data_IF_429184893630
#
_entry.id   IF_429184893630
#
_cell.length_a   1.000
_cell.length_b   1.000
_cell.length_c   1.000
_cell.angle_alpha   90.00
_cell.angle_beta   90.00
_cell.angle_gamma   90.00
#
_symmetry.space_group_name_H-M   'P 1'
#
loop_
_entity.id
_entity.type
_entity.pdbx_description
1 polymer ?
#
# COMPACT_ATOMS: atom_id res chain seq x y z
N UNK A 1 2.25 34.38 7.62
CA UNK A 1 3.34 34.09 8.36
C UNK A 1 3.86 32.76 8.29
N UNK A 2 5.11 32.34 9.05
CA UNK A 2 4.94 31.07 8.71
C UNK A 2 4.98 30.41 9.84
N UNK A 3 4.81 28.72 10.19
CA UNK A 3 4.60 28.03 11.05
C UNK A 3 6.10 26.47 10.90
N UNK A 4 6.47 26.66 11.71
CA UNK A 4 7.24 25.55 12.16
C UNK A 4 6.89 24.11 12.56
N UNK A 5 7.24 23.30 12.35
CA UNK A 5 7.00 21.64 12.42
C UNK A 5 7.86 20.74 11.85
N UNK A 6 7.64 19.06 12.11
CA UNK A 6 8.60 17.98 12.30
C UNK A 6 7.46 17.44 11.41
N UNK A 7 7.68 17.01 10.20
CA UNK A 7 7.47 15.49 9.60
C UNK A 7 8.25 14.61 8.86
N UNK A 8 8.53 13.71 9.14
CA UNK A 8 9.47 12.05 8.63
C UNK A 8 10.93 12.49 9.00
N UNK A 9 10.95 12.72 10.33
CA UNK A 9 12.13 13.45 11.05
C UNK A 9 12.90 14.72 10.20
N UNK A 10 12.59 15.72 9.94
CA UNK A 10 13.08 17.19 8.87
C UNK A 10 12.03 17.96 9.27
N UNK A 11 13.04 19.04 9.97
CA UNK A 11 12.20 20.17 10.24
C UNK A 11 11.91 20.74 9.24
N UNK A 12 10.72 21.76 9.05
CA UNK A 12 10.39 22.78 7.93
C UNK A 12 9.89 24.07 8.44
N UNK A 13 9.54 24.60 7.74
CA UNK A 13 8.66 26.11 7.67
C UNK A 13 8.01 26.12 6.60
N UNK A 14 6.39 26.92 6.76
CA UNK A 14 5.96 26.53 5.71
C UNK A 14 5.18 27.54 5.61
N UNK A 15 4.24 28.75 4.65
CA UNK A 15 3.33 29.26 5.05
C UNK A 15 2.46 29.00 4.18
N UNK A 16 0.79 29.54 4.54
CA UNK A 16 0.00 29.34 4.05
C UNK A 16 -0.80 28.65 2.64
N UNK A 17 0.55 29.74 1.21
CA UNK A 17 0.33 29.37 -0.06
C UNK A 17 1.53 28.44 -0.34
N UNK A 18 2.04 27.52 0.96
CA UNK A 18 3.28 26.17 0.36
C UNK A 18 4.52 27.23 0.37
N UNK A 19 5.00 28.24 0.53
CA UNK A 19 6.06 28.49 0.28
C UNK A 19 6.81 27.98 1.86
N UNK A 20 8.04 27.55 1.36
CA UNK A 20 8.41 26.93 2.70
C UNK A 20 10.31 26.79 2.72
N UNK A 21 10.80 26.83 3.95
CA UNK A 21 12.66 26.36 4.03
C UNK A 21 12.04 24.95 4.97
N UNK A 22 13.52 24.18 4.65
CA UNK A 22 13.95 23.15 5.08
C UNK A 22 15.07 23.07 5.29
N UNK A 23 15.63 22.11 6.25
CA UNK A 23 17.29 21.97 6.74
C UNK A 23 17.73 21.14 4.94
N UNK A 24 19.28 21.88 5.18
CA UNK A 24 20.14 21.03 4.11
C UNK A 24 20.47 19.88 5.34
N UNK A 25 22.06 19.44 4.96
CA UNK A 25 22.38 18.34 5.43
C UNK A 25 23.38 19.08 6.13
N UNK A 26 23.63 20.37 6.32
CA UNK A 26 24.47 20.84 7.16
C UNK A 26 23.16 21.11 8.69
N UNK A 27 22.19 20.85 8.45
CA UNK A 27 21.35 21.77 9.17
C UNK A 27 20.80 23.21 9.27
N UNK A 28 20.92 23.82 8.15
CA UNK A 28 21.04 25.30 7.63
C UNK A 28 19.67 25.37 7.71
N UNK A 29 19.05 26.14 7.99
CA UNK A 29 17.70 26.57 6.70
C UNK A 29 18.11 27.25 5.55
N UNK A 30 17.24 26.30 4.24
CA UNK A 30 17.27 26.82 2.72
C UNK A 30 15.94 26.55 2.86
N UNK A 31 15.46 28.37 2.00
CA UNK A 31 14.54 28.12 0.89
C UNK A 31 14.42 27.46 -0.13
N UNK A 32 13.15 26.68 -0.20
CA UNK A 32 12.97 25.89 -1.13
C UNK A 32 12.28 26.34 -2.02
N UNK A 33 12.42 25.44 -3.28
CA UNK A 33 11.53 26.19 -4.55
C UNK A 33 11.54 24.54 -4.62
N UNK A 34 9.50 24.87 -5.30
CA UNK A 34 8.82 23.36 -5.74
C UNK A 34 9.45 22.58 -6.85
N UNK A 35 9.44 21.43 -6.77
CA UNK A 35 9.66 20.66 -7.94
C UNK A 35 7.96 19.76 -7.92
N UNK A 36 7.74 19.24 -8.88
CA UNK A 36 6.91 18.59 -9.11
C UNK A 36 7.77 16.95 -9.24
N UNK A 37 6.75 15.75 -8.46
CA UNK A 37 7.05 14.53 -8.39
C UNK A 37 6.44 13.92 -10.23
N UNK A 38 6.30 12.77 -10.45
CA UNK A 38 5.92 12.04 -11.37
C UNK A 38 4.16 12.46 -11.35
N UNK A 39 3.69 12.45 -10.13
CA UNK A 39 1.87 12.33 -9.31
C UNK A 39 1.38 13.63 -9.96
N UNK A 40 2.66 14.87 -9.95
CA UNK A 40 2.21 16.87 -10.37
C UNK A 40 2.08 17.03 -8.98
N UNK A 41 2.11 16.54 -8.07
CA UNK A 41 2.87 16.91 -6.87
C UNK A 41 3.30 18.03 -6.23
N UNK A 42 3.37 19.29 -5.75
CA UNK A 42 5.28 19.90 -5.55
C UNK A 42 5.58 19.54 -4.26
N UNK A 43 7.10 19.19 -4.65
CA UNK A 43 7.54 18.64 -3.39
C UNK A 43 8.77 19.77 -3.52
N UNK A 44 9.22 19.16 -2.35
CA UNK A 44 10.87 19.76 -1.78
C UNK A 44 11.54 18.76 -0.56
N UNK A 45 12.71 18.95 -1.01
CA UNK A 45 13.69 17.99 -0.48
C UNK A 45 14.03 18.82 0.98
N UNK A 46 14.53 17.83 1.73
CA UNK A 46 15.09 18.12 3.37
C UNK A 46 15.56 17.17 3.76
N UNK A 47 16.56 17.56 4.81
CA UNK A 47 17.04 16.89 5.74
C UNK A 47 16.69 16.43 6.87
N UNK A 48 17.43 15.95 7.75
CA UNK A 48 16.85 15.31 8.85
C UNK A 48 17.58 14.18 9.88
N UNK A 49 16.99 13.94 10.71
CA UNK A 49 17.80 13.07 12.18
C UNK A 49 16.87 12.14 12.79
N UNK A 50 17.53 11.28 12.28
CA UNK A 50 16.32 9.94 12.55
C UNK A 50 16.82 9.31 14.15
N UNK A 51 16.15 8.94 15.10
CA UNK A 51 16.31 8.56 16.45
C UNK A 51 17.73 8.50 17.14
N UNK A 52 17.83 7.29 15.77
CA UNK A 52 19.04 6.43 15.64
C UNK A 52 20.21 7.68 15.69
N UNK A 53 20.27 8.52 15.60
CA UNK A 53 21.32 9.68 15.09
C UNK A 53 21.62 9.82 13.62
N UNK A 54 21.51 8.95 12.81
CA UNK A 54 21.59 9.19 11.42
C UNK A 54 21.10 10.13 10.66
N UNK A 55 21.44 10.76 9.97
CA UNK A 55 20.96 11.90 9.00
C UNK A 55 19.87 10.92 7.83
N UNK A 56 18.90 11.57 7.19
CA UNK A 56 17.90 11.25 6.38
C UNK A 56 17.61 12.49 5.82
N UNK A 57 17.56 12.04 4.36
CA UNK A 57 16.75 12.87 2.97
C UNK A 57 15.77 12.45 2.41
N UNK A 58 14.84 13.27 2.60
CA UNK A 58 13.34 13.45 1.98
C UNK A 58 12.87 14.55 1.36
N UNK A 59 11.86 13.74 0.35
CA UNK A 59 11.58 14.47 -0.77
C UNK A 59 10.01 15.03 -0.05
N UNK A 60 9.60 15.59 0.55
CA UNK A 60 8.05 16.01 1.29
C UNK A 60 7.41 16.69 0.25
N UNK A 61 6.18 16.59 0.76
CA UNK A 61 4.89 17.22 -0.68
C UNK A 61 4.22 18.21 0.43
N UNK A 62 4.62 19.47 -0.47
CA UNK A 62 4.30 20.94 0.60
C UNK A 62 2.92 21.09 0.49
N UNK A 63 1.62 20.57 0.05
CA UNK A 63 0.49 19.80 0.19
C UNK A 63 0.47 19.89 1.86
N UNK A 64 0.69 18.62 2.24
CA UNK A 64 1.05 17.86 3.38
C UNK A 64 1.46 18.39 4.36
N UNK A 65 2.65 19.61 4.38
CA UNK A 65 3.05 20.57 5.09
C UNK A 65 1.98 21.36 5.31
N UNK A 66 1.32 22.35 4.44
CA UNK A 66 0.66 23.03 4.83
C UNK A 66 -0.79 22.71 5.35
N UNK A 67 -1.27 21.67 4.83
CA UNK A 67 -2.77 20.94 4.98
C UNK A 67 -2.25 20.68 7.29
N UNK A 68 -1.05 20.21 7.58
CA UNK A 68 -0.84 20.43 9.11
C UNK A 68 -0.57 21.23 9.75
N UNK A 69 -0.13 22.44 9.31
CA UNK A 69 -0.11 23.55 9.89
C UNK A 69 -1.49 24.55 10.08
N UNK A 70 -2.30 24.70 8.88
CA UNK A 70 -3.07 25.29 8.49
C UNK A 70 -4.77 24.83 7.86
N UNK A 71 -4.80 23.21 7.96
CA UNK A 71 -6.19 22.94 7.76
C UNK A 71 -6.30 22.35 9.45
N UNK A 72 -7.55 22.36 9.74
CA UNK A 72 -8.18 21.61 10.72
C UNK A 72 -9.02 20.74 10.08
N UNK A 73 -9.64 19.89 11.09
CA UNK A 73 -10.10 18.31 11.32
C UNK A 73 -8.91 17.05 10.69
N UNK A 74 -7.84 17.41 11.01
CA UNK A 74 -7.16 16.48 10.86
C UNK A 74 -7.23 15.01 12.14
N UNK A 75 -7.37 13.70 11.22
CA UNK A 75 -7.63 12.63 12.09
C UNK A 75 -6.53 11.71 11.84
N UNK A 76 -6.44 10.54 12.53
CA UNK A 76 -5.76 9.54 12.42
C UNK A 76 -6.07 8.44 11.18
N UNK A 77 -5.29 7.96 10.27
CA UNK A 77 -5.73 7.59 8.67
C UNK A 77 -6.31 8.63 7.64
N UNK A 78 -6.56 10.22 8.41
CA UNK A 78 -6.59 10.93 7.19
C UNK A 78 -5.66 11.71 5.79
N UNK A 79 -6.29 11.45 4.95
CA UNK A 79 -5.24 12.27 3.39
C UNK A 79 -5.61 13.53 2.87
N UNK A 80 -4.79 13.72 2.11
CA UNK A 80 -5.07 15.27 1.83
C UNK A 80 -6.05 15.58 0.72
N UNK A 81 -7.04 16.00 0.24
CA UNK A 81 -7.39 16.05 -0.73
C UNK A 81 -7.66 17.33 -1.08
N UNK A 82 -7.05 17.92 -2.87
CA UNK A 82 -7.16 18.76 -3.00
C UNK A 82 -8.44 19.30 -3.60
N UNK A 83 -9.40 20.27 -3.51
CA UNK A 83 -10.70 20.56 -3.70
C UNK A 83 -10.77 20.83 -5.02
N UNK A 84 -9.78 21.65 -5.50
CA UNK A 84 -9.86 22.04 -7.11
C UNK A 84 -9.50 21.03 -7.93
N UNK A 85 -8.86 19.67 -7.51
CA UNK A 85 -8.28 18.56 -7.97
C UNK A 85 -7.02 18.79 -8.82
N UNK A 86 -6.25 20.18 -8.25
CA UNK A 86 -4.62 20.36 -9.04
C UNK A 86 -3.89 20.30 -7.63
N UNK A 87 -2.59 18.92 -8.28
CA UNK A 87 -1.99 18.29 -7.19
C UNK A 87 -0.67 19.44 -7.09
N UNK A 88 -0.92 20.13 -8.33
CA UNK A 88 0.27 21.14 -8.07
C UNK A 88 0.16 22.66 -7.12
N UNK A 89 -1.67 22.64 -6.53
CA UNK A 89 -1.78 23.87 -5.83
C UNK A 89 -1.93 23.31 -4.21
N UNK A 90 -0.78 23.52 -3.55
CA UNK A 90 -0.57 23.63 -2.05
C UNK A 90 -1.54 24.46 -1.13
N UNK A 91 -1.84 25.31 -1.50
CA UNK A 91 -2.55 26.33 -0.57
C UNK A 91 -3.67 25.92 0.65
N UNK A 92 -3.95 26.56 1.69
CA UNK A 92 -4.15 26.05 2.61
C UNK A 92 -5.65 25.84 2.34
N UNK A 93 -6.56 27.31 1.69
CA UNK A 93 -8.02 27.35 0.98
C UNK A 93 -8.47 25.82 0.26
N UNK A 94 -7.38 25.59 -0.55
CA UNK A 94 -7.32 24.18 -1.45
C UNK A 94 -7.22 23.05 -0.78
N UNK A 95 -7.57 22.83 0.22
CA UNK A 95 -6.65 21.52 1.05
C UNK A 95 -8.17 21.07 2.22
N UNK A 96 -7.96 19.86 2.45
CA UNK A 96 -9.18 19.42 3.19
C UNK A 96 -8.70 18.43 3.97
N UNK A 97 -9.29 17.48 4.83
CA UNK A 97 -8.67 16.66 5.45
C UNK A 97 -9.86 15.36 5.09
N UNK A 98 -9.49 13.87 4.75
CA UNK A 98 -11.01 13.23 4.00
C UNK A 98 -10.28 11.80 4.59
N UNK A 99 -11.17 10.88 4.65
CA UNK A 99 -10.93 9.47 4.88
C UNK A 99 -10.22 9.38 3.34
N UNK A 100 -9.74 7.59 3.23
CA UNK A 100 -9.94 6.89 2.20
C UNK A 100 -10.67 7.25 1.19
N UNK A 101 -12.01 6.32 1.86
CA UNK A 101 -13.04 6.42 1.58
C UNK A 101 -13.89 7.72 0.66
N UNK A 102 -13.75 8.70 1.44
CA UNK A 102 -14.44 10.19 0.96
C UNK A 102 -13.66 10.38 0.05
N UNK A 103 -12.06 10.58 -0.03
CA UNK A 103 -11.33 10.95 -0.97
C UNK A 103 -11.35 10.53 -2.33
N UNK A 104 -11.63 8.88 -2.43
CA UNK A 104 -12.23 8.44 -3.65
C UNK A 104 -13.71 8.31 -3.64
N UNK A 105 -14.94 8.65 -2.85
CA UNK A 105 -15.99 8.99 -3.52
C UNK A 105 -16.21 10.75 -4.04
N UNK A 106 -15.28 11.62 -3.56
CA UNK A 106 -14.97 12.77 -3.81
C UNK A 106 -14.29 12.95 -5.49
N UNK A 107 -13.03 12.20 -6.08
CA UNK A 107 -12.65 12.05 -7.58
C UNK A 107 -13.85 10.76 -8.06
N UNK A 108 -14.75 10.21 -7.57
CA UNK A 108 -15.46 9.53 -8.44
C UNK A 108 -16.79 10.59 -8.61
N UNK A 109 -17.39 11.52 -7.96
CA UNK A 109 -18.62 11.92 -7.79
C UNK A 109 -17.94 13.24 -8.65
N UNK A 110 -16.76 14.10 -8.66
CA UNK A 110 -16.39 14.58 -9.90
C UNK A 110 -16.21 14.49 -11.07
N UNK A 111 -16.10 12.57 -11.41
CA UNK A 111 -15.62 12.18 -12.63
C UNK A 111 -14.52 12.17 -13.19
N UNK A 112 -13.93 12.77 -12.11
CA UNK A 112 -12.29 12.31 -12.67
C UNK A 112 -11.72 10.89 -12.17
N UNK A 113 -12.34 9.69 -11.14
CA UNK A 113 -12.57 8.70 -12.04
C UNK A 113 -12.98 8.06 -13.22
N UNK A 114 -12.24 8.38 -13.76
CA UNK A 114 -12.66 7.41 -15.08
C UNK A 114 -12.40 5.94 -14.59
N UNK A 115 -12.95 5.35 -14.06
CA UNK A 115 -13.04 4.09 -14.10
C UNK A 115 -12.70 2.93 -15.65
N UNK A 116 -12.05 2.45 -15.78
CA UNK A 116 -11.59 1.94 -16.92
C UNK A 116 -13.13 0.77 -17.08
N UNK A 117 -14.32 1.24 -17.29
CA UNK A 117 -15.24 0.64 -17.38
C UNK A 117 -16.02 0.87 -19.07
N UNK A 118 -16.54 0.16 -19.11
CA UNK A 118 -16.91 0.29 -20.47
C UNK A 118 -16.24 0.42 -21.95
N UNK A 119 -16.55 1.51 -23.00
CA UNK A 119 -15.52 1.39 -23.95
C UNK A 119 -14.29 1.86 -23.64
N UNK A 120 -14.27 3.00 -22.59
CA UNK A 120 -13.02 3.22 -22.15
C UNK A 120 -11.68 2.43 -21.50
N UNK A 121 -12.34 1.35 -20.92
CA UNK A 121 -11.45 0.26 -20.69
C UNK A 121 -10.93 -0.53 -21.66
N UNK A 122 -9.09 -0.72 -22.00
CA UNK A 122 -8.43 -1.30 -22.98
C UNK A 122 -9.18 -2.56 -23.13
N UNK A 123 -9.42 -2.89 -22.28
CA UNK A 123 -10.33 -4.92 -22.28
C UNK A 123 -11.74 -5.10 -21.89
N UNK A 124 -12.19 -3.45 -22.43
CA UNK A 124 -13.46 -3.20 -22.66
C UNK A 124 -13.86 -3.87 -24.11
N UNK A 125 -14.52 -5.31 -24.94
CA UNK A 125 -14.93 -5.45 -26.07
C UNK A 125 -13.60 -6.21 -26.34
N UNK A 126 -12.91 -6.62 -25.72
CA UNK A 126 -11.81 -7.95 -25.76
C UNK A 126 -12.94 -9.18 -24.93
N UNK A 127 -13.51 -9.57 -25.67
CA UNK A 127 -14.33 -10.34 -25.62
C UNK A 127 -13.83 -11.42 -25.39
N UNK A 128 -13.14 -11.81 -25.52
CA UNK A 128 -12.74 -13.53 -25.40
C UNK A 128 -12.51 -14.09 -24.49
N UNK A 129 -12.13 -13.50 -23.20
CA UNK A 129 -12.62 -14.36 -21.96
C UNK A 129 -14.09 -14.01 -21.78
N UNK A 130 -14.19 -12.91 -21.51
CA UNK A 130 -16.16 -12.51 -21.20
C UNK A 130 -17.10 -13.47 -22.23
N UNK A 131 -16.53 -13.91 -23.68
CA UNK A 131 -17.49 -14.35 -24.38
C UNK A 131 -17.14 -16.29 -23.96
N UNK A 132 -16.16 -16.56 -23.52
CA UNK A 132 -15.61 -17.71 -23.09
C UNK A 132 -16.66 -17.60 -21.87
N UNK A 133 -16.42 -16.97 -20.85
CA UNK A 133 -17.31 -17.37 -19.70
C UNK A 133 -18.68 -17.16 -20.07
N UNK A 134 -19.33 -16.85 -20.96
CA UNK A 134 -21.00 -16.27 -21.30
C UNK A 134 -21.39 -18.13 -22.20
N UNK A 135 -20.35 -18.21 -23.04
CA UNK A 135 -21.05 -18.72 -24.26
C UNK A 135 -20.39 -20.24 -23.81
N UNK A 136 -19.29 -20.35 -22.58
CA UNK A 136 -18.82 -21.90 -22.15
C UNK A 136 -18.92 -21.57 -20.92
N UNK A 137 -20.24 -22.19 -20.66
CA UNK A 137 -19.78 -22.29 -19.05
C UNK A 137 -19.60 -23.09 -18.40
N UNK A 138 -19.05 -24.17 -19.28
CA UNK A 138 -18.30 -25.57 -18.95
C UNK A 138 -16.53 -24.99 -18.39
N UNK A 139 -16.32 -24.16 -19.19
CA UNK A 139 -14.91 -23.38 -18.64
C UNK A 139 -14.89 -22.53 -17.52
N UNK A 140 -15.81 -21.68 -17.39
CA UNK A 140 -16.67 -20.72 -16.65
C UNK A 140 -16.43 -21.82 -14.93
N UNK A 141 -16.99 -23.01 -14.98
CA UNK A 141 -16.97 -24.03 -13.89
C UNK A 141 -15.33 -24.26 -13.56
N UNK A 142 -14.76 -24.62 -14.59
CA UNK A 142 -13.38 -25.34 -14.63
C UNK A 142 -12.58 -24.44 -13.83
N UNK A 143 -12.23 -22.95 -14.38
CA UNK A 143 -11.79 -22.00 -14.05
C UNK A 143 -12.13 -21.94 -12.58
N UNK A 144 -13.48 -21.58 -11.71
CA UNK A 144 -14.00 -21.63 -10.56
C UNK A 144 -14.37 -23.30 -10.06
N UNK A 145 -13.67 -24.28 -10.38
CA UNK A 145 -13.67 -25.27 -10.08
C UNK A 145 -12.33 -26.15 -9.69
N UNK A 146 -11.05 -25.16 -10.31
CA UNK A 146 -9.31 -25.93 -10.33
C UNK A 146 -9.39 -25.70 -8.72
N UNK A 147 -9.46 -27.13 -8.37
CA UNK A 147 -8.81 -27.43 -7.25
C UNK A 147 -7.32 -26.44 -6.70
N UNK A 148 -6.96 -26.46 -5.67
CA UNK A 148 -6.48 -25.50 -4.64
C UNK A 148 -4.88 -26.40 -5.54
N UNK A 149 -3.41 -25.65 -5.67
CA UNK A 149 -2.68 -26.35 -6.22
C UNK A 149 -2.31 -26.20 -7.61
N UNK A 150 -4.01 -26.33 -8.75
CA UNK A 150 -3.25 -26.32 -9.77
C UNK A 150 -3.64 -24.88 -10.92
N UNK A 151 -3.57 -23.95 -9.70
CA UNK A 151 -3.26 -22.87 -10.39
C UNK A 151 -1.48 -22.81 -11.09
N UNK A 152 -0.93 -22.10 -11.64
CA UNK A 152 0.56 -21.98 -12.35
C UNK A 152 0.92 -20.97 -11.50
N UNK A 153 0.56 -20.26 -10.40
CA UNK A 153 1.15 -19.91 -9.30
C UNK A 153 1.53 -20.68 -7.82
N UNK A 154 1.13 -21.78 -8.04
CA UNK A 154 0.56 -22.54 -7.01
C UNK A 154 2.20 -23.50 -6.60
N UNK A 155 2.65 -23.43 -5.59
CA UNK A 155 4.15 -23.54 -5.26
C UNK A 155 3.61 -25.66 -4.38
N UNK A 156 4.19 -26.60 -4.72
CA UNK A 156 4.40 -27.30 -3.99
C UNK A 156 5.03 -27.25 -3.30
N UNK A 157 4.85 -27.75 -1.56
CA UNK A 157 5.81 -27.22 -0.66
C UNK A 157 5.68 -28.86 0.16
N UNK A 158 6.43 -28.79 1.32
CA UNK A 158 6.43 -29.85 1.93
C UNK A 158 6.87 -29.57 3.27
N UNK A 159 5.89 -29.57 4.39
CA UNK A 159 5.21 -28.73 5.75
C UNK A 159 6.22 -30.05 6.61
N UNK A 160 7.07 -29.63 7.58
CA UNK A 160 7.74 -30.49 8.36
C UNK A 160 8.01 -29.85 10.07
N UNK A 161 8.00 -30.64 11.28
CA UNK A 161 8.22 -30.59 12.79
C UNK A 161 8.87 -31.65 12.97
N UNK A 162 9.85 -31.30 13.26
CA UNK A 162 11.13 -32.47 13.64
C UNK A 162 11.07 -32.98 15.65
N UNK A 163 9.72 -31.98 16.24
CA UNK A 163 9.44 -32.18 17.48
C UNK A 163 8.48 -33.19 17.57
N UNK A 164 7.84 -33.34 16.70
CA UNK A 164 6.60 -34.60 16.77
C UNK A 164 6.71 -35.14 15.22
N UNK A 165 7.80 -35.47 15.09
CA UNK A 165 7.76 -36.15 13.35
C UNK A 165 6.99 -36.29 12.48
N UNK A 166 6.22 -35.34 12.31
CA UNK A 166 5.67 -34.59 11.05
C UNK A 166 6.31 -34.17 10.00
N UNK A 167 5.93 -34.81 8.64
CA UNK A 167 6.75 -35.15 7.25
C UNK A 167 5.24 -34.90 6.25
N UNK A 168 5.01 -33.62 5.73
CA UNK A 168 3.73 -33.52 4.83
C UNK A 168 4.15 -32.94 3.64
N UNK A 169 3.66 -33.64 2.31
CA UNK A 169 3.87 -32.75 1.24
C UNK A 169 2.39 -32.02 0.84
N UNK A 170 1.93 -31.12 0.81
CA UNK A 170 0.97 -30.14 0.02
C UNK A 170 0.78 -29.56 -1.49
N UNK A 171 -0.20 -29.69 -2.32
CA UNK A 171 0.34 -29.11 -3.74
C UNK A 171 0.08 -28.19 -3.32
N UNK A 172 -0.33 -26.85 -2.65
CA UNK A 172 0.19 -25.22 -2.51
C UNK A 172 0.14 -24.99 -0.80
N UNK A 173 0.93 -24.07 -0.39
CA UNK A 173 1.32 -23.11 0.30
C UNK A 173 -0.20 -23.13 1.83
N UNK A 174 -0.89 -22.74 0.96
CA UNK A 174 -2.37 -22.56 1.84
C UNK A 174 -2.91 -23.49 2.44
N UNK A 175 -2.73 -25.43 1.60
CA UNK A 175 -3.42 -25.96 2.31
C UNK A 175 -2.72 -26.75 3.25
N UNK A 176 -1.06 -26.35 3.51
CA UNK A 176 -0.17 -26.85 4.62
C UNK A 176 -0.78 -25.62 5.68
N UNK A 177 -1.04 -24.79 5.87
CA UNK A 177 -1.59 -23.50 6.75
C UNK A 177 -2.94 -24.29 7.26
N UNK A 178 -3.79 -24.62 6.42
CA UNK A 178 -5.14 -25.11 6.94
C UNK A 178 -5.07 -26.44 7.53
N UNK A 179 -3.88 -27.11 6.90
CA UNK A 179 -3.65 -28.04 7.85
C UNK A 179 -3.34 -27.86 9.59
N UNK A 180 -2.24 -26.95 9.78
CA UNK A 180 -2.17 -26.30 10.84
C UNK A 180 -2.97 -25.87 11.62
N UNK A 181 -4.04 -25.39 11.25
CA UNK A 181 -5.56 -24.81 11.50
C UNK A 181 -6.08 -25.57 12.63
N UNK A 182 -6.19 -26.88 11.63
CA UNK A 182 -7.08 -27.84 11.87
C UNK A 182 -6.42 -29.00 13.11
N UNK A 183 -4.97 -28.79 12.99
CA UNK A 183 -3.75 -29.30 14.00
C UNK A 183 -4.38 -28.46 15.36
N UNK A 184 -4.45 -27.54 15.14
CA UNK A 184 -4.34 -26.23 16.29
C UNK A 184 -3.15 -26.00 16.58
N UNK A 185 -2.10 -25.80 15.60
CA UNK A 185 -1.15 -25.19 15.42
C UNK A 185 -1.37 -24.09 15.37
N UNK A 186 -2.29 -23.31 14.38
CA UNK A 186 -2.50 -22.16 13.75
C UNK A 186 -4.32 -22.18 14.35
N UNK A 187 -4.63 -20.50 14.38
CA UNK A 187 -5.74 -19.82 15.08
C UNK A 187 -6.41 -19.50 13.72
N UNK A 188 -7.97 -20.13 13.68
CA UNK A 188 -8.82 -20.28 12.53
C UNK A 188 -8.87 -18.68 11.78
N UNK A 189 -8.57 -17.80 12.88
CA UNK A 189 -8.88 -16.14 12.06
C UNK A 189 -7.32 -15.94 11.49
N UNK A 190 -6.33 -16.84 11.36
CA UNK A 190 -5.43 -16.12 11.48
C UNK A 190 -4.90 -15.50 9.82
N UNK A 191 -3.90 -14.29 9.21
CA UNK A 191 -3.98 -14.85 7.92
C UNK A 191 -2.54 -15.29 7.55
N UNK A 192 -3.31 -16.41 6.52
CA UNK A 192 -2.50 -17.52 6.18
C UNK A 192 -1.12 -16.82 5.54
N UNK A 193 -1.01 -16.25 4.99
CA UNK A 193 0.07 -15.44 3.98
C UNK A 193 1.38 -14.97 5.62
N UNK A 194 0.79 -14.32 6.24
CA UNK A 194 1.71 -14.37 7.65
C UNK A 194 2.14 -15.77 8.51
N UNK A 195 1.72 -16.87 8.32
CA UNK A 195 1.54 -17.50 8.81
C UNK A 195 2.91 -18.37 7.53
N UNK A 196 2.46 -18.17 5.93
CA UNK A 196 3.32 -18.69 5.53
C UNK A 196 5.21 -18.10 5.42
N UNK A 197 5.11 -16.93 5.63
CA UNK A 197 5.90 -16.32 6.01
C UNK A 197 6.33 -16.79 7.38
N UNK A 198 6.22 -16.81 8.07
CA UNK A 198 7.19 -17.62 9.27
C UNK A 198 7.10 -18.93 8.98
N UNK A 199 6.57 -19.75 8.26
CA UNK A 199 7.22 -20.91 8.02
C UNK A 199 8.39 -21.00 7.45
N UNK A 200 8.72 -19.98 6.42
CA UNK A 200 10.00 -20.00 5.89
C UNK A 200 11.44 -19.44 6.99
N UNK A 201 11.07 -19.01 7.63
CA UNK A 201 12.13 -18.42 8.60
C UNK A 201 12.68 -20.02 8.91
N UNK A 202 14.01 -19.57 9.89
CA UNK A 202 14.87 -20.27 10.36
C UNK A 202 14.27 -21.43 11.76
N UNK A 203 13.59 -20.03 12.77
CA UNK A 203 12.69 -19.79 13.49
C UNK A 203 11.47 -20.90 13.61
N UNK A 204 10.94 -20.73 12.23
CA UNK A 204 10.11 -21.38 11.62
C UNK A 204 8.40 -20.95 12.29
N UNK A 205 7.44 -21.57 12.11
CA UNK A 205 6.57 -21.24 13.10
C UNK A 205 5.71 -22.09 14.39
N UNK A 206 5.61 -22.31 15.48
CA UNK A 206 5.66 -22.87 16.52
C UNK A 206 6.48 -24.16 16.04
N UNK A 207 7.52 -24.44 16.27
CA UNK A 207 8.56 -25.39 15.41
C UNK A 207 7.87 -26.25 14.18
N UNK A 208 7.29 -25.84 13.35
CA UNK A 208 6.89 -25.86 12.06
C UNK A 208 7.70 -25.74 11.11
N UNK A 209 8.40 -25.72 9.45
CA UNK A 209 8.65 -25.48 8.76
C UNK A 209 7.99 -25.30 7.28
N UNK A 210 7.93 -24.76 6.63
CA UNK A 210 8.00 -25.42 4.92
C UNK A 210 9.31 -25.32 3.99
N UNK A 211 9.33 -25.54 3.22
CA UNK A 211 10.52 -26.02 1.72
C UNK A 211 9.42 -25.77 1.06
N UNK A 212 9.87 -25.70 0.00
CA UNK A 212 9.58 -25.80 -1.44
C UNK A 212 9.95 -27.10 -2.11
N UNK A 213 9.39 -27.89 -2.99
CA UNK A 213 9.17 -29.10 -3.36
C UNK A 213 9.70 -28.41 -5.18
N UNK A 214 10.49 -28.77 -5.71
CA UNK A 214 10.93 -28.35 -7.07
C UNK A 214 10.09 -29.42 -8.19
#
# INVERSE_FOLDING_TARGET
MYKEGIYCHCAYRVNENGDCYTQNGKFEWVHREWRYNSDGYAVVSACGLKPDGTKTFRSLHVHVLVAREFVDGWFEGAEVNHKDFNRANPAWWNLEWLSHKDNVAYSHNAGKYKGRFGEDNPNYGNDTLHKRYIDEPEFAKEKQSRPRGQNGRSMKCRLYNDEVEYDLEFDCQRDAVDFLIDYGAAKSTCNKENVISKLKREQGYKGWHISQIK
#
